data_IF_105960742479
#
_entry.id   IF_105960742479
#
_cell.length_a   1.000
_cell.length_b   1.000
_cell.length_c   1.000
_cell.angle_alpha   90.00
_cell.angle_beta   90.00
_cell.angle_gamma   90.00
#
_symmetry.space_group_name_H-M   'P 1'
#
loop_
_entity.id
_entity.type
_entity.pdbx_description
1 polymer ?
#
# COMPACT_ATOMS: atom_id res chain seq x y z
N UNK A 1 -22.23 -6.16 -22.24
CA UNK A 1 -21.71 -6.85 -21.42
C UNK A 1 -20.74 -6.61 -20.45
N UNK A 2 -21.10 -7.49 -19.12
CA UNK A 2 -19.97 -7.38 -17.95
C UNK A 2 -18.69 -8.01 -18.14
N UNK A 3 -17.59 -7.19 -17.96
CA UNK A 3 -16.52 -7.45 -17.99
C UNK A 3 -16.39 -9.03 -16.99
N UNK A 4 -15.27 -9.86 -17.64
CA UNK A 4 -14.97 -11.34 -17.06
C UNK A 4 -14.43 -10.45 -15.78
N UNK A 5 -14.41 -11.36 -14.79
CA UNK A 5 -12.90 -10.97 -13.37
C UNK A 5 -11.77 -11.54 -13.87
N UNK A 6 -11.09 -10.75 -13.65
CA UNK A 6 -9.51 -10.81 -13.95
C UNK A 6 -9.28 -10.53 -15.40
N UNK A 7 -9.76 -9.79 -16.10
CA UNK A 7 -9.66 -8.98 -17.54
C UNK A 7 -9.19 -7.51 -17.12
N UNK A 8 -7.93 -7.15 -18.13
CA UNK A 8 -7.63 -5.53 -17.91
C UNK A 8 -8.39 -4.46 -17.54
N UNK A 9 -9.60 -4.60 -18.10
CA UNK A 9 -10.99 -3.44 -18.46
C UNK A 9 -11.88 -3.45 -17.18
N UNK A 10 -11.15 -4.99 -16.13
CA UNK A 10 -12.45 -5.22 -15.03
C UNK A 10 -12.41 -3.81 -13.27
N UNK A 11 -11.03 -3.57 -13.55
CA UNK A 11 -11.27 -2.45 -12.48
C UNK A 11 -11.80 -0.81 -13.03
N UNK A 12 -10.93 -1.12 -14.16
CA UNK A 12 -11.60 0.55 -14.58
C UNK A 12 -13.61 0.49 -14.79
N UNK A 13 -13.82 -0.64 -15.14
CA UNK A 13 -15.62 -0.73 -15.15
C UNK A 13 -16.42 -0.81 -13.91
N UNK A 14 -15.69 -1.38 -12.88
CA UNK A 14 -15.80 -1.61 -11.23
C UNK A 14 -15.93 -0.08 -10.70
N UNK A 15 -14.89 0.28 -10.80
CA UNK A 15 -14.58 2.14 -10.61
C UNK A 15 -15.92 3.09 -10.73
N UNK A 16 -15.66 3.24 -12.42
CA UNK A 16 -16.69 3.97 -13.10
C UNK A 16 -18.28 3.45 -12.55
N UNK A 17 -18.61 1.92 -12.18
CA UNK A 17 -20.10 1.88 -11.36
C UNK A 17 -20.05 2.03 -9.92
N UNK A 18 -18.55 2.40 -9.44
CA UNK A 18 -18.97 2.69 -7.80
C UNK A 18 -18.82 4.45 -7.93
N UNK A 19 -18.41 4.58 -8.62
CA UNK A 19 -18.33 6.52 -9.09
C UNK A 19 -19.95 6.75 -9.13
N UNK A 20 -20.12 6.53 -10.40
CA UNK A 20 -21.96 6.44 -10.31
C UNK A 20 -22.85 6.09 -9.46
N UNK A 21 -23.02 5.39 -8.56
CA UNK A 21 -23.60 4.75 -7.21
C UNK A 21 -23.13 6.00 -6.04
N UNK A 22 -21.57 6.45 -5.67
CA UNK A 22 -21.45 7.18 -4.86
C UNK A 22 -22.27 8.64 -4.96
N UNK A 23 -22.29 9.15 -6.56
CA UNK A 23 -22.39 9.81 -6.86
C UNK A 23 -24.39 10.47 -7.04
N UNK A 24 -24.89 9.03 -7.03
CA UNK A 24 -26.19 8.86 -7.11
C UNK A 24 -27.03 9.37 -5.28
N UNK A 25 -26.14 8.75 -4.37
CA UNK A 25 -26.08 8.78 -3.41
C UNK A 25 -25.41 10.09 -2.31
N UNK A 26 -24.84 11.21 -3.29
CA UNK A 26 -24.72 12.34 -2.78
C UNK A 26 -23.18 12.84 -2.24
N UNK A 27 -22.68 11.45 -2.53
CA UNK A 27 -21.05 11.19 -2.21
C UNK A 27 -20.16 12.62 -3.81
N UNK A 28 -19.13 13.00 -3.34
CA UNK A 28 -18.15 13.51 -4.27
C UNK A 28 -16.70 13.20 -4.01
N UNK A 29 -15.89 13.18 -4.91
CA UNK A 29 -14.63 12.73 -5.04
C UNK A 29 -13.31 13.94 -4.53
N UNK A 30 -12.59 13.51 -3.28
CA UNK A 30 -11.13 14.51 -2.83
C UNK A 30 -10.50 14.90 -3.57
N UNK A 31 -10.56 16.07 -4.31
CA UNK A 31 -9.74 16.78 -5.03
C UNK A 31 -9.35 15.98 -6.56
N UNK A 32 -8.17 15.82 -6.43
CA UNK A 32 -7.47 14.95 -7.55
C UNK A 32 -7.61 13.13 -7.60
N UNK A 33 -8.37 12.51 -6.09
CA UNK A 33 -7.78 11.45 -5.70
C UNK A 33 -9.41 11.03 -6.16
N UNK A 34 -9.67 10.12 -7.02
CA UNK A 34 -11.09 9.67 -7.78
C UNK A 34 -11.70 8.47 -7.17
N UNK A 35 -10.80 7.78 -6.50
CA UNK A 35 -11.09 6.43 -5.75
C UNK A 35 -10.96 6.90 -4.10
N UNK A 36 -11.46 8.46 -4.08
CA UNK A 36 -11.88 8.71 -2.32
C UNK A 36 -12.67 9.30 -2.45
N UNK A 37 -14.57 9.03 -1.80
CA UNK A 37 -15.20 9.26 -2.01
C UNK A 37 -15.29 10.25 -0.44
N UNK A 38 -15.88 11.39 -0.45
CA UNK A 38 -16.98 12.00 0.84
C UNK A 38 -18.40 12.26 0.05
N UNK A 39 -18.48 12.16 1.48
CA UNK A 39 -20.75 12.81 1.53
C UNK A 39 -20.76 13.22 2.37
N UNK A 40 -20.52 14.90 2.65
CA UNK A 40 -21.00 15.86 3.68
C UNK A 40 -22.27 15.13 4.30
N UNK A 41 -22.50 15.49 6.09
CA UNK A 41 -23.83 15.47 6.75
C UNK A 41 -25.16 16.04 5.95
N UNK A 42 -25.96 15.22 6.20
CA UNK A 42 -27.49 15.59 5.78
C UNK A 42 -28.08 14.60 4.93
N UNK A 43 -29.53 14.85 4.77
CA UNK A 43 -30.33 13.98 4.08
C UNK A 43 -30.62 12.55 4.93
N UNK A 44 -30.42 11.49 3.89
CA UNK A 44 -29.83 10.22 4.52
C UNK A 44 -29.25 9.87 5.61
N UNK A 45 -28.45 10.95 5.89
CA UNK A 45 -27.48 10.40 6.53
C UNK A 45 -26.71 11.74 7.46
N UNK A 46 -27.24 11.78 8.42
CA UNK A 46 -27.02 12.47 9.62
C UNK A 46 -25.39 13.10 9.67
N UNK A 47 -23.95 12.63 9.09
CA UNK A 47 -22.66 12.65 9.48
C UNK A 47 -21.99 12.72 8.28
N UNK A 48 -21.04 12.91 8.10
CA UNK A 48 -19.85 12.78 6.90
C UNK A 48 -19.43 11.53 6.75
N UNK A 49 -19.23 10.79 5.93
CA UNK A 49 -19.15 9.38 5.30
C UNK A 49 -17.66 9.29 4.67
N UNK A 50 -16.68 8.80 4.63
CA UNK A 50 -15.59 8.92 3.88
C UNK A 50 -15.42 6.99 3.64
N UNK A 51 -15.47 7.23 2.20
CA UNK A 51 -14.68 6.06 1.31
C UNK A 51 -13.55 5.95 0.40
N UNK A 52 -12.81 5.27 1.14
CA UNK A 52 -11.81 4.83 0.17
C UNK A 52 -11.91 3.78 -0.44
N UNK A 53 -11.48 3.07 -2.04
CA UNK A 53 -11.58 2.19 -2.60
C UNK A 53 -10.19 1.82 -3.21
N UNK A 54 -9.92 0.29 -3.22
CA UNK A 54 -8.76 0.22 -3.59
C UNK A 54 -8.87 -1.16 -4.60
N UNK A 55 -9.64 -1.35 -5.79
CA UNK A 55 -10.63 -2.18 -6.78
C UNK A 55 -11.41 -2.31 -5.91
N UNK A 56 -11.68 -3.62 -5.50
CA UNK A 56 -12.81 -3.96 -4.32
C UNK A 56 -13.24 -3.82 -3.07
N UNK A 57 -11.78 -4.01 -2.48
CA UNK A 57 -11.87 -3.49 -1.19
C UNK A 57 -12.37 -2.00 -0.52
N UNK A 58 -12.83 -1.80 0.36
CA UNK A 58 -13.75 -0.56 0.49
C UNK A 58 -13.19 -0.47 2.41
N UNK A 59 -12.55 0.76 2.51
CA UNK A 59 -12.25 1.28 3.60
C UNK A 59 -13.61 2.44 3.75
N UNK A 60 -14.30 2.53 4.67
CA UNK A 60 -14.95 2.89 5.19
C UNK A 60 -15.06 3.71 6.30
N UNK A 61 -15.05 5.17 6.67
CA UNK A 61 -15.03 5.79 7.75
C UNK A 61 -16.46 6.91 7.92
N UNK A 62 -16.63 6.81 9.15
CA UNK A 62 -17.67 7.57 9.78
C UNK A 62 -17.56 7.63 11.48
N UNK A 63 -18.40 8.54 11.55
CA UNK A 63 -18.31 9.03 13.54
C UNK A 63 -19.27 7.97 14.22
N UNK A 64 -19.97 8.16 13.33
CA UNK A 64 -21.42 6.92 14.41
C UNK A 64 -21.36 5.56 13.96
N UNK A 65 -21.60 4.70 14.27
CA UNK A 65 -21.80 3.38 14.00
C UNK A 65 -23.15 2.79 13.44
N UNK A 66 -23.95 3.57 13.80
CA UNK A 66 -25.44 3.11 13.30
C UNK A 66 -25.53 4.07 11.85
N UNK A 67 -24.67 4.75 11.37
CA UNK A 67 -24.72 5.85 10.36
C UNK A 67 -23.84 4.76 8.98
N UNK A 68 -22.97 4.38 10.24
CA UNK A 68 -21.98 3.55 9.59
C UNK A 68 -22.79 1.83 8.96
N UNK A 69 -23.35 1.41 10.00
CA UNK A 69 -24.11 0.45 9.44
C UNK A 69 -25.27 0.48 8.66
N UNK A 70 -25.95 1.46 8.67
CA UNK A 70 -27.17 1.70 7.72
C UNK A 70 -26.34 2.07 6.38
N UNK A 71 -25.16 2.72 6.14
CA UNK A 71 -24.79 2.74 5.25
C UNK A 71 -23.50 1.80 4.26
N UNK A 72 -23.40 0.68 4.77
CA UNK A 72 -22.83 -0.51 5.04
C UNK A 72 -23.84 -1.35 4.34
N UNK A 73 -25.04 -1.24 4.76
CA UNK A 73 -26.51 -2.39 4.03
C UNK A 73 -26.66 -1.75 2.78
N UNK A 74 -26.55 -0.40 2.64
CA UNK A 74 -26.89 -0.14 1.67
C UNK A 74 -26.18 -0.29 0.18
N UNK A 75 -25.12 0.20 1.00
CA UNK A 75 -23.95 -0.71 0.05
C UNK A 75 -24.18 -1.99 -0.39
N UNK A 76 -23.75 -2.72 0.74
CA UNK A 76 -24.11 -4.43 0.08
C UNK A 76 -25.34 -4.73 -0.28
N UNK A 77 -26.77 -4.07 -0.76
CA UNK A 77 -27.67 -4.16 -1.42
C UNK A 77 -27.68 -3.95 -2.81
N UNK A 78 -26.31 -3.01 -2.96
CA UNK A 78 -26.45 -2.61 -4.55
C UNK A 78 -25.13 -3.52 -4.91
N UNK A 79 -24.20 -3.59 -4.03
CA UNK A 79 -22.96 -4.39 -4.66
C UNK A 79 -22.35 -5.67 -3.45
N UNK A 80 -22.97 -6.59 -3.99
CA UNK A 80 -22.81 -8.21 -3.43
C UNK A 80 -21.08 -8.11 -3.07
N UNK A 81 -21.17 -8.38 -1.59
CA UNK A 81 -20.01 -8.19 -0.91
C UNK A 81 -19.51 -8.71 0.08
N UNK A 82 -18.65 -8.83 1.22
CA UNK A 82 -18.72 -8.97 2.14
C UNK A 82 -18.37 -8.46 3.25
N UNK A 83 -18.79 -7.59 4.49
CA UNK A 83 -18.77 -6.93 5.54
C UNK A 83 -18.12 -7.38 6.57
N UNK A 84 -16.23 -6.99 6.55
CA UNK A 84 -15.16 -7.31 7.05
C UNK A 84 -14.89 -6.78 8.83
N UNK A 85 -16.03 -6.09 9.14
CA UNK A 85 -16.50 -5.58 10.56
C UNK A 85 -15.80 -3.89 10.96
N UNK A 86 -14.46 -4.57 11.63
CA UNK A 86 -13.75 -3.83 12.01
C UNK A 86 -12.58 -3.87 10.97
N UNK A 87 -11.81 -2.79 10.88
CA UNK A 87 -10.65 -3.38 9.82
C UNK A 87 -9.16 -3.68 10.69
N UNK A 88 -9.31 -4.42 10.91
CA UNK A 88 -7.60 -5.13 11.22
C UNK A 88 -6.41 -5.20 10.29
N UNK A 89 -6.73 -5.55 9.16
CA UNK A 89 -5.94 -5.38 7.94
C UNK A 89 -6.34 -4.79 6.36
N UNK A 90 -5.71 -3.74 5.94
CA UNK A 90 -5.85 -2.66 4.50
C UNK A 90 -4.73 -2.75 3.78
N UNK A 91 -4.84 -3.17 2.79
CA UNK A 91 -3.93 -3.48 1.92
C UNK A 91 -2.17 -3.56 2.24
N UNK A 92 -2.62 -4.75 3.24
CA UNK A 92 -1.29 -5.91 3.41
C UNK A 92 -0.69 -4.94 5.16
N UNK A 93 -1.13 -4.01 5.13
CA UNK A 93 -0.91 -3.17 6.44
C UNK A 93 -1.89 -3.93 7.35
N UNK A 94 -1.32 -3.76 8.54
CA UNK A 94 -1.66 -4.12 9.94
C UNK A 94 -2.70 -2.75 10.42
N UNK A 95 -3.80 -2.48 11.10
CA UNK A 95 -4.22 -1.51 11.77
C UNK A 95 -4.49 -1.71 12.74
N UNK A 96 -3.36 -1.46 13.95
CA UNK A 96 -3.62 -1.26 15.12
C UNK A 96 -4.11 0.63 15.68
N UNK A 97 -5.12 0.37 16.36
CA UNK A 97 -6.04 0.66 16.89
C UNK A 97 -6.59 1.38 18.25
N UNK A 98 -6.31 2.31 19.00
CA UNK A 98 -6.75 2.52 20.28
C UNK A 98 -7.51 3.75 20.49
N UNK A 99 -9.36 3.00 20.68
CA UNK A 99 -9.98 4.01 20.35
C UNK A 99 -10.16 5.21 21.65
N UNK A 100 -9.52 4.69 23.17
CA UNK A 100 -9.57 5.57 23.98
C UNK A 100 -8.48 6.54 24.12
N UNK A 101 -6.83 6.81 23.39
CA UNK A 101 -6.25 7.41 22.95
C UNK A 101 -6.40 7.89 21.95
N UNK A 102 -7.80 7.80 21.13
CA UNK A 102 -7.62 8.52 19.67
C UNK A 102 -6.75 7.90 18.82
N UNK A 103 -5.94 7.22 18.83
CA UNK A 103 -4.41 6.65 17.73
C UNK A 103 -5.08 5.54 17.03
N UNK A 104 -4.18 5.54 16.25
CA UNK A 104 -4.17 4.78 14.96
C UNK A 104 -3.06 4.33 14.50
N UNK A 105 -2.56 3.28 14.31
CA UNK A 105 -0.64 2.86 13.63
C UNK A 105 -1.36 1.66 12.38
N UNK A 106 -0.73 2.22 11.39
CA UNK A 106 -0.45 1.38 10.17
C UNK A 106 0.79 0.58 10.07
N UNK A 107 0.96 -0.67 10.31
CA UNK A 107 2.05 -1.49 10.88
C UNK A 107 1.67 -2.48 9.31
N UNK A 108 3.70 -2.62 9.10
CA UNK A 108 4.20 -3.32 8.04
C UNK A 108 4.94 -4.47 9.04
N UNK A 109 4.63 -4.78 10.19
CA UNK A 109 5.53 -6.01 10.59
C UNK A 109 5.97 -7.33 10.52
N UNK A 110 4.47 -7.60 9.86
CA UNK A 110 4.09 -9.17 9.23
C UNK A 110 5.32 -9.53 8.10
N UNK A 111 5.25 -7.79 7.60
CA UNK A 111 5.60 -8.15 6.14
C UNK A 111 7.13 -8.01 6.22
N UNK A 112 7.41 -7.24 7.04
CA UNK A 112 8.96 -6.83 7.22
C UNK A 112 9.56 -8.63 7.41
N UNK A 113 8.90 -8.84 8.34
CA UNK A 113 9.82 -10.38 9.00
C UNK A 113 9.85 -11.35 8.03
N UNK A 114 8.91 -11.40 7.19
CA UNK A 114 8.69 -11.93 5.48
C UNK A 114 9.77 -11.82 4.80
N UNK A 115 10.11 -10.38 4.58
CA UNK A 115 11.26 -10.14 4.10
C UNK A 115 12.34 -10.18 4.65
N UNK A 116 12.37 -10.04 5.39
CA UNK A 116 13.81 -10.98 5.93
C UNK A 116 14.15 -11.94 6.01
N UNK A 117 13.41 -12.81 6.36
CA UNK A 117 13.82 -14.34 6.33
C UNK A 117 13.43 -14.79 4.86
N UNK A 118 12.72 -13.98 4.34
CA UNK A 118 13.26 -14.63 2.59
C UNK A 118 14.36 -14.25 1.99
N UNK A 119 15.16 -13.26 2.86
CA UNK A 119 16.63 -12.56 1.98
C UNK A 119 17.38 -13.68 3.33
N UNK A 120 17.37 -14.35 4.10
CA UNK A 120 18.02 -14.65 5.11
C UNK A 120 18.74 -13.84 6.38
N UNK A 121 18.01 -12.47 6.24
CA UNK A 121 18.48 -11.53 6.83
C UNK A 121 17.73 -11.19 8.47
N UNK A 122 16.88 -11.93 8.68
CA UNK A 122 17.01 -12.30 10.25
C UNK A 122 17.01 -12.05 11.21
N UNK A 123 18.56 -12.83 11.26
CA UNK A 123 19.34 -12.82 12.53
C UNK A 123 20.68 -11.67 12.19
N UNK A 124 20.57 -10.83 11.57
CA UNK A 124 21.13 -9.68 10.93
C UNK A 124 21.63 -8.26 11.84
N UNK A 125 22.57 -8.15 12.08
CA UNK A 125 22.90 -6.97 13.17
C UNK A 125 22.22 -6.08 12.22
N UNK A 126 21.18 -5.16 13.53
CA UNK A 126 21.08 -4.04 12.99
C UNK A 126 22.01 -2.92 12.81
N UNK A 127 21.59 -1.96 11.71
CA UNK A 127 22.74 -0.60 11.53
C UNK A 127 21.81 0.45 11.94
N UNK A 128 22.22 1.46 12.18
CA UNK A 128 21.78 2.84 12.16
C UNK A 128 21.35 3.59 11.06
N UNK A 129 21.97 3.46 10.24
CA UNK A 129 21.17 4.26 8.90
C UNK A 129 21.18 3.42 7.60
N UNK A 130 19.81 3.69 7.10
CA UNK A 130 19.52 2.43 5.62
C UNK A 130 21.01 2.58 4.67
N UNK A 131 21.40 3.62 4.78
CA UNK A 131 22.56 3.99 3.57
C UNK A 131 23.88 4.64 4.21
N UNK A 132 25.11 4.21 4.03
CA UNK A 132 26.23 4.96 4.57
C UNK A 132 26.15 6.02 3.70
N UNK A 133 26.78 6.88 4.60
CA UNK A 133 26.75 8.18 3.96
C UNK A 133 28.28 8.76 3.28
N UNK A 134 29.22 7.34 3.37
CA UNK A 134 30.44 7.10 2.08
C UNK A 134 30.04 6.37 1.45
N UNK A 135 29.23 5.37 1.14
CA UNK A 135 28.97 4.82 -0.34
C UNK A 135 28.43 5.45 -1.22
N UNK A 136 29.00 5.48 -1.99
CA UNK A 136 28.17 6.55 -3.51
C UNK A 136 28.39 5.41 -4.22
N UNK A 137 26.71 4.90 -5.08
CA UNK A 137 26.83 3.98 -6.11
C UNK A 137 26.65 4.43 -7.20
N UNK A 138 27.40 4.06 -7.91
CA UNK A 138 27.83 4.66 -9.65
C UNK A 138 27.71 3.61 -10.64
N UNK A 139 27.72 3.73 -11.89
CA UNK A 139 27.14 2.98 -12.65
C UNK A 139 28.53 2.18 -13.04
N UNK A 140 29.25 2.72 -12.59
CA UNK A 140 31.08 2.17 -12.65
C UNK A 140 31.28 0.71 -12.22
N UNK A 141 30.23 0.39 -10.90
CA UNK A 141 29.95 -0.59 -10.17
C UNK A 141 28.84 -1.65 -11.08
N UNK A 142 28.77 -1.33 -12.26
CA UNK A 142 27.67 -2.15 -13.43
C UNK A 142 28.90 -3.43 -13.77
N UNK A 143 28.59 -4.38 -14.05
CA UNK A 143 29.26 -5.52 -14.37
C UNK A 143 29.08 -5.33 -16.09
N UNK A 144 30.26 -5.56 -16.66
CA UNK A 144 29.96 -5.58 -18.08
C UNK A 144 28.84 -6.99 -18.52
N UNK A 145 28.75 -8.22 -17.91
CA UNK A 145 27.71 -8.75 -17.94
C UNK A 145 27.17 -9.39 -16.39
N UNK A 146 25.67 -8.79 -16.53
CA UNK A 146 24.72 -9.03 -14.75
C UNK A 146 24.30 -10.45 -15.34
N UNK A 147 24.63 -11.11 -13.57
CA UNK A 147 24.41 -12.12 -13.56
C UNK A 147 22.66 -12.35 -13.67
N UNK A 148 21.83 -13.12 -13.95
CA UNK A 148 20.68 -12.97 -13.88
C UNK A 148 20.31 -13.31 -12.44
N UNK A 149 20.75 -14.02 -11.65
CA UNK A 149 20.52 -14.33 -9.91
C UNK A 149 20.70 -13.23 -9.51
N UNK A 150 21.82 -12.63 -9.34
CA UNK A 150 21.93 -11.25 -9.07
C UNK A 150 20.68 -10.01 -9.38
N UNK A 151 20.84 -10.07 -10.14
CA UNK A 151 20.01 -9.13 -11.21
C UNK A 151 18.28 -9.16 -10.75
N UNK A 152 17.68 -10.82 -10.69
CA UNK A 152 16.63 -11.03 -9.71
C UNK A 152 16.90 -10.82 -8.53
N UNK A 153 17.61 -10.92 -8.04
CA UNK A 153 17.38 -11.18 -6.23
C UNK A 153 17.91 -8.94 -6.01
N UNK A 154 18.60 -8.82 -6.43
CA UNK A 154 18.50 -6.79 -6.34
C UNK A 154 16.93 -6.50 -6.81
N UNK A 155 16.90 -6.83 -7.94
CA UNK A 155 15.17 -6.02 -8.15
C UNK A 155 14.15 -6.91 -6.64
N UNK A 156 13.99 -8.15 -6.65
CA UNK A 156 13.09 -8.48 -5.23
C UNK A 156 13.61 -7.17 -4.08
N UNK A 157 14.59 -7.21 -3.57
CA UNK A 157 14.67 -6.66 -2.70
C UNK A 157 14.10 -5.49 -2.56
N UNK A 158 14.93 -4.53 -3.99
CA UNK A 158 14.43 -2.87 -3.98
C UNK A 158 12.89 -2.98 -4.57
N UNK A 159 12.35 -4.21 -5.08
CA UNK A 159 10.43 -4.40 -4.95
C UNK A 159 9.97 -4.07 -3.68
N UNK A 160 10.59 -4.92 -2.46
CA UNK A 160 10.15 -4.77 -1.35
C UNK A 160 10.39 -3.94 -0.34
N UNK A 161 11.17 -3.15 -0.54
CA UNK A 161 11.92 -1.89 0.17
C UNK A 161 10.82 -0.77 -0.79
N UNK A 162 10.48 -0.95 -2.08
CA UNK A 162 9.60 0.13 -2.14
C UNK A 162 8.10 -0.07 -1.59
N UNK A 163 8.03 -1.31 -1.65
CA UNK A 163 6.28 -1.01 -1.06
C UNK A 163 6.30 -0.81 0.77
N UNK A 164 7.43 -1.35 1.56
CA UNK A 164 7.74 -0.22 2.58
C UNK A 164 7.56 1.04 2.80
N UNK A 165 8.67 1.95 1.75
CA UNK A 165 8.60 2.92 1.68
C UNK A 165 7.02 3.76 1.40
N UNK A 166 6.80 3.04 0.42
CA UNK A 166 5.17 3.67 -0.24
C UNK A 166 4.15 3.54 1.12
N UNK A 167 3.91 2.38 1.91
CA UNK A 167 3.00 2.01 3.28
C UNK A 167 3.66 3.04 4.19
N UNK A 168 4.42 2.51 4.80
CA UNK A 168 4.95 2.70 6.64
C UNK A 168 6.17 3.35 6.39
N UNK A 169 7.09 2.95 6.19
CA UNK A 169 8.53 3.06 6.22
C UNK A 169 8.92 4.66 5.18
N UNK A 170 8.86 5.37 4.94
CA UNK A 170 9.45 6.86 4.20
C UNK A 170 10.52 7.44 4.41
N UNK A 171 11.14 6.90 6.19
CA UNK A 171 12.59 6.96 5.89
C UNK A 171 13.76 6.12 4.86
N UNK A 172 12.94 5.27 4.48
CA UNK A 172 13.67 4.27 3.78
C UNK A 172 13.43 5.40 1.90
N UNK A 173 12.94 6.15 2.03
CA UNK A 173 12.56 6.78 0.86
C UNK A 173 13.96 7.08 -0.17
N UNK A 174 15.04 7.62 0.37
CA UNK A 174 16.40 7.74 0.09
C UNK A 174 16.91 7.04 -1.12
N UNK A 175 17.57 6.24 0.39
CA UNK A 175 17.86 4.47 -0.07
C UNK A 175 17.29 4.16 -1.23
N UNK A 176 16.14 3.65 -1.04
CA UNK A 176 15.15 3.13 -2.23
C UNK A 176 15.34 4.01 -3.68
N UNK A 177 15.24 4.88 -3.55
CA UNK A 177 16.02 6.51 -4.77
C UNK A 177 16.99 5.69 -5.43
N UNK A 178 17.99 6.00 -4.63
CA UNK A 178 19.99 5.80 -5.09
C UNK A 178 19.53 4.14 -5.88
N UNK A 179 18.73 3.15 -4.87
CA UNK A 179 19.21 1.50 -5.41
C UNK A 179 17.91 1.38 -6.52
N UNK A 180 16.65 2.40 -6.93
CA UNK A 180 15.94 2.04 -8.06
C UNK A 180 17.09 2.45 -9.04
N UNK A 181 17.94 3.32 -9.46
CA UNK A 181 18.80 3.48 -10.57
C UNK A 181 19.31 2.53 -10.98
N UNK A 182 19.83 1.75 -10.48
CA UNK A 182 20.36 0.51 -10.86
C UNK A 182 19.63 -1.07 -11.07
N UNK A 183 18.51 -0.98 -11.16
CA UNK A 183 17.54 -2.22 -11.29
C UNK A 183 17.95 -2.56 -12.80
N UNK A 184 18.29 -2.05 -13.99
CA UNK A 184 19.25 -2.80 -15.34
C UNK A 184 20.35 -3.66 -14.79
N UNK A 185 21.33 -2.69 -14.37
CA UNK A 185 22.40 -3.25 -14.14
C UNK A 185 23.21 -3.65 -12.80
N UNK A 186 22.83 -4.42 -11.75
CA UNK A 186 23.10 -4.45 -10.77
C UNK A 186 24.50 -4.98 -10.66
N UNK A 187 25.75 -4.97 -10.07
CA UNK A 187 26.56 -4.81 -8.98
C UNK A 187 26.56 -5.55 -7.52
N UNK A 188 28.19 -6.04 -7.52
CA UNK A 188 27.74 -6.54 -6.45
C UNK A 188 27.95 -5.30 -5.35
N UNK A 189 28.46 -4.01 -5.26
CA UNK A 189 28.41 -2.94 -4.26
C UNK A 189 27.32 -2.75 -4.52
N UNK A 190 25.94 -2.48 -5.51
CA UNK A 190 24.64 -2.66 -5.34
C UNK A 190 24.05 -3.55 -4.37
N UNK A 191 24.36 -4.86 -4.72
CA UNK A 191 23.35 -5.80 -4.28
C UNK A 191 23.73 -5.69 -2.27
N UNK A 192 24.98 -5.54 -2.04
CA UNK A 192 25.64 -5.24 -0.66
C UNK A 192 24.83 -3.87 0.01
N UNK A 193 24.65 -2.93 -0.97
CA UNK A 193 23.92 -1.52 -0.41
C UNK A 193 22.69 -1.62 -0.28
N UNK A 194 21.57 -2.71 -1.09
CA UNK A 194 20.42 -3.16 -0.52
C UNK A 194 20.16 -4.39 0.19
N UNK A 195 20.97 -4.73 0.94
CA UNK A 195 21.00 -5.89 2.07
C UNK A 195 21.48 -5.14 3.25
N UNK A 196 22.03 -3.87 3.23
CA UNK A 196 21.91 -2.72 4.01
C UNK A 196 20.64 -2.46 4.68
N UNK A 197 20.02 -2.28 3.84
CA UNK A 197 18.77 -1.27 3.74
C UNK A 197 18.04 -2.44 4.13
N UNK A 198 18.17 -3.52 4.19
CA UNK A 198 17.28 -4.52 5.30
C UNK A 198 17.97 -4.79 6.55
N UNK A 199 19.20 -4.73 6.97
CA UNK A 199 19.80 -4.57 7.92
C UNK A 199 19.24 -3.79 9.00
#
# INVERSE_FOLDING_TARGET
LKPLYGSPSSPRALHKTMDAYFKSEGFDTIGFEESVWVRPAGGKYPEDIYVSAHVDDCLICCKSLDVMSKFKTDLLERFKGTDEKEVEEYLGCELVRDRKARTGHLVQAGYGARVLRAFNMWDSHPVATPMDATTRLSKLDCPTVVDPHVHRKYRSIVGCISYLVNMTRPDLAFSFSQLSKFLQCPGDTHLSAAYRVLA
#
